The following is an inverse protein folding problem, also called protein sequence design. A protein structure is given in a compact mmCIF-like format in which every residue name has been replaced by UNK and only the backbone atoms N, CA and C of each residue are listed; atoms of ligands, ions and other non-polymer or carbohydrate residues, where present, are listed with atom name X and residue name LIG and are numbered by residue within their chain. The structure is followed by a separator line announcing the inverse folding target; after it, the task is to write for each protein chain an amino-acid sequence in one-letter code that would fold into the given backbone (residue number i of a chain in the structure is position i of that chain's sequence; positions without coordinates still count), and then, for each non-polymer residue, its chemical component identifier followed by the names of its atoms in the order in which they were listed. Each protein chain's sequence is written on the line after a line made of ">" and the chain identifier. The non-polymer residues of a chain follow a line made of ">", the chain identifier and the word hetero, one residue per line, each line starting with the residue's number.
data_IF_699483098326
#
_entry.id   IF_699483098326
#
_cell.length_a   1.000
_cell.length_b   1.000
_cell.length_c   1.000
_cell.angle_alpha   90.00
_cell.angle_beta   90.00
_cell.angle_gamma   90.00
#
_symmetry.space_group_name_H-M   'P 1'
#
loop_
_entity.id
_entity.type
_entity.pdbx_description
1 polymer ?
#
# COMPACT_ATOMS: atom_id res chain seq x y z
N UNK A 1 0.01 -28.97 12.95
CA UNK A 1 0.18 -30.62 14.23
C UNK A 1 -0.73 -29.47 15.56
N UNK A 2 -1.51 -30.35 16.50
CA UNK A 2 -1.65 -29.47 17.54
C UNK A 2 -0.04 -28.66 18.56
N UNK A 3 0.76 -29.34 18.08
CA UNK A 3 1.80 -28.94 18.77
C UNK A 3 2.18 -27.03 18.04
N UNK A 4 1.98 -26.64 16.52
CA UNK A 4 2.18 -25.60 16.09
C UNK A 4 0.96 -24.45 16.86
N UNK A 5 0.05 -25.24 17.21
CA UNK A 5 -0.98 -24.19 17.95
C UNK A 5 -0.72 -23.81 19.42
N UNK A 6 0.01 -24.38 19.88
CA UNK A 6 0.12 -23.89 21.19
C UNK A 6 1.31 -22.54 21.26
N UNK A 7 2.26 -23.28 20.34
CA UNK A 7 3.58 -22.41 20.01
C UNK A 7 3.04 -21.00 19.36
N UNK A 8 2.03 -21.02 19.01
CA UNK A 8 1.08 -20.35 17.79
C UNK A 8 0.61 -19.08 19.01
N UNK A 9 -0.31 -19.83 20.30
CA UNK A 9 -0.73 -18.65 21.28
C UNK A 9 -0.14 -18.21 22.34
N UNK A 10 1.20 -18.79 22.28
CA UNK A 10 2.78 -18.09 23.30
C UNK A 10 2.76 -17.01 22.23
N UNK A 11 2.92 -17.10 21.01
CA UNK A 11 3.60 -15.78 20.42
C UNK A 11 2.57 -14.73 20.10
N UNK A 12 1.08 -15.43 20.22
CA UNK A 12 -0.24 -13.91 20.67
C UNK A 12 -0.01 -13.30 21.85
N UNK A 13 0.35 -14.23 22.74
CA UNK A 13 0.36 -13.45 24.32
C UNK A 13 1.69 -12.43 24.18
N UNK A 14 2.80 -12.20 23.37
CA UNK A 14 3.88 -11.60 23.69
C UNK A 14 3.00 -10.60 22.34
N UNK A 15 2.13 -10.40 21.99
CA UNK A 15 1.25 -9.04 20.83
C UNK A 15 0.71 -8.32 22.09
N UNK A 16 0.80 -7.08 22.24
CA UNK A 16 -0.25 -6.34 23.45
C UNK A 16 -1.52 -6.24 22.48
N UNK A 17 -2.67 -6.96 22.28
CA UNK A 17 -3.76 -7.44 21.44
C UNK A 17 -5.03 -7.29 22.51
N UNK A 18 -5.58 -7.10 22.29
CA UNK A 18 -7.03 -6.74 22.88
C UNK A 18 -7.62 -8.03 22.42
N UNK A 19 -8.55 -8.40 23.68
CA UNK A 19 -9.24 -9.69 23.15
C UNK A 19 -10.07 -10.32 22.27
N UNK A 20 -10.79 -9.13 21.69
CA UNK A 20 -11.51 -9.10 20.54
C UNK A 20 -10.35 -9.69 18.77
N UNK A 21 -9.10 -8.84 18.95
CA UNK A 21 -8.17 -9.33 18.22
C UNK A 21 -7.55 -10.82 18.35
N UNK A 22 -6.85 -11.52 19.45
CA UNK A 22 -6.70 -12.66 19.99
C UNK A 22 -7.96 -13.38 19.19
N UNK A 23 -9.38 -12.99 19.25
CA UNK A 23 -9.83 -13.90 19.44
C UNK A 23 -10.07 -14.19 17.59
N UNK A 24 -10.43 -13.41 16.96
CA UNK A 24 -9.71 -13.04 15.38
C UNK A 24 -9.03 -13.48 14.76
N UNK A 25 -7.67 -13.36 15.82
CA UNK A 25 -6.52 -14.16 14.87
C UNK A 25 -6.20 -15.54 15.20
N UNK A 26 -7.02 -15.92 16.08
CA UNK A 26 -7.00 -17.49 16.17
C UNK A 26 -8.26 -18.35 15.71
N UNK A 27 -9.37 -17.36 15.48
CA UNK A 27 -10.47 -17.97 14.44
C UNK A 27 -9.42 -17.99 12.96
N UNK A 28 -9.01 -17.17 12.40
CA UNK A 28 -8.33 -17.61 10.75
C UNK A 28 -7.25 -18.13 10.98
N UNK A 29 -6.66 -18.52 12.38
CA UNK A 29 -5.35 -19.47 12.07
C UNK A 29 -5.85 -20.92 12.14
N UNK A 30 -7.46 -21.20 12.92
CA UNK A 30 -8.26 -22.56 13.12
C UNK A 30 -8.58 -22.82 11.78
N UNK A 31 -9.12 -21.44 10.67
CA UNK A 31 -9.93 -21.66 9.54
C UNK A 31 -8.63 -22.34 8.20
N UNK A 32 -7.09 -21.32 8.96
CA UNK A 32 -6.13 -21.46 7.95
C UNK A 32 -5.15 -22.74 8.10
N UNK A 33 -5.89 -23.98 9.22
CA UNK A 33 -5.43 -25.01 9.69
C UNK A 33 -6.13 -26.21 8.96
N UNK A 34 -7.43 -26.10 8.67
CA UNK A 34 -8.30 -27.06 7.50
C UNK A 34 -7.59 -26.88 5.90
N UNK A 35 -7.19 -25.76 5.74
CA UNK A 35 -6.44 -25.41 4.25
C UNK A 35 -5.07 -26.31 4.18
N UNK A 36 -5.27 -27.64 3.33
CA UNK A 36 -4.21 -28.24 3.09
C UNK A 36 -3.33 -27.31 2.31
N UNK A 37 -2.68 -28.32 1.40
CA UNK A 37 -1.98 -28.32 0.29
C UNK A 37 -2.55 -27.68 -0.90
N UNK A 38 -2.68 -25.93 -1.49
CA UNK A 38 -3.36 -25.24 -2.43
C UNK A 38 -2.59 -26.01 -3.51
N UNK A 39 -3.56 -25.73 -4.59
CA UNK A 39 -3.78 -26.37 -6.15
C UNK A 39 -4.26 -25.55 -6.67
N UNK A 40 -4.23 -24.97 -7.88
CA UNK A 40 -4.91 -24.63 -9.03
C UNK A 40 -6.25 -24.78 -9.36
N UNK A 41 -6.70 -25.79 -9.74
CA UNK A 41 -7.62 -26.94 -9.59
C UNK A 41 -8.60 -26.77 -8.20
N UNK A 42 -8.47 -26.70 -7.16
CA UNK A 42 -8.97 -26.46 -6.15
C UNK A 42 -9.91 -25.03 -5.84
N UNK A 43 -9.94 -23.78 -6.98
CA UNK A 43 -10.13 -22.68 -6.69
C UNK A 43 -11.33 -22.60 -8.07
N UNK A 44 -12.59 -21.70 -7.32
CA UNK A 44 -13.20 -21.61 -7.97
C UNK A 44 -13.45 -19.87 -8.13
N UNK A 45 -13.01 -18.93 -9.18
CA UNK A 45 -13.37 -17.46 -9.57
C UNK A 45 -14.68 -17.19 -9.12
N UNK A 46 -15.11 -15.90 -8.28
CA UNK A 46 -15.97 -15.38 -7.93
C UNK A 46 -16.11 -14.34 -8.91
N UNK A 47 -15.06 -13.52 -8.51
CA UNK A 47 -15.06 -11.75 -9.36
C UNK A 47 -13.66 -11.24 -9.43
N UNK A 48 -13.42 -10.45 -10.25
CA UNK A 48 -11.94 -9.38 -9.71
C UNK A 48 -12.21 -8.62 -8.93
N UNK A 49 -10.93 -8.21 -8.05
CA UNK A 49 -10.80 -7.91 -6.85
C UNK A 49 -10.26 -6.31 -7.34
N UNK A 50 -8.92 -6.37 -8.15
CA UNK A 50 -8.05 -5.22 -9.12
C UNK A 50 -6.93 -5.63 -9.28
N UNK A 51 -6.20 -4.77 -10.97
CA UNK A 51 -5.28 -5.73 -11.41
C UNK A 51 -4.61 -4.01 -11.21
N UNK A 52 -2.95 -4.33 -10.97
CA UNK A 52 -1.86 -3.60 -10.95
C UNK A 52 -1.15 -4.09 -11.42
N UNK A 53 0.30 -3.13 -11.14
CA UNK A 53 1.58 -3.68 -11.00
C UNK A 53 2.03 -4.81 -11.01
N UNK A 54 1.72 -5.39 -9.90
CA UNK A 54 2.31 -7.03 -9.08
C UNK A 54 1.17 -7.73 -9.91
N UNK A 55 0.30 -7.81 -10.89
CA UNK A 55 -0.55 -8.86 -11.48
C UNK A 55 -1.96 -8.64 -10.93
N UNK A 56 -3.23 -9.76 -11.47
CA UNK A 56 -4.27 -9.86 -11.33
C UNK A 56 -4.39 -10.47 -9.62
N UNK A 57 -6.04 -9.57 -8.77
CA UNK A 57 -6.49 -9.87 -7.95
C UNK A 57 -7.51 -10.91 -8.35
N UNK A 58 -8.44 -11.63 -7.71
CA UNK A 58 -9.43 -12.55 -7.62
C UNK A 58 -9.73 -12.95 -6.65
N UNK A 59 -11.29 -12.77 -6.15
CA UNK A 59 -11.84 -13.01 -5.63
C UNK A 59 -11.95 -14.50 -5.30
N UNK A 60 -11.64 -15.49 -5.39
CA UNK A 60 -11.74 -17.11 -5.14
C UNK A 60 -12.67 -17.78 -4.05
N UNK A 61 -13.31 -19.22 -4.24
CA UNK A 61 -13.95 -20.40 -3.47
C UNK A 61 -12.88 -20.79 -3.13
N UNK A 62 -12.03 -21.35 -2.13
CA UNK A 62 -11.33 -22.80 -2.31
C UNK A 62 -12.27 -23.52 -1.92
N UNK A 63 -12.87 -24.48 -2.92
CA UNK A 63 -13.74 -25.50 -3.11
C UNK A 63 -13.44 -26.33 -1.19
N UNK A 64 -12.48 -27.52 -1.69
CA UNK A 64 -12.20 -28.31 -0.40
C UNK A 64 -12.51 -27.71 0.75
N UNK A 65 -12.31 -26.25 1.59
CA UNK A 65 -12.63 -25.91 2.79
C UNK A 65 -14.03 -24.77 2.94
N UNK A 66 -14.56 -24.05 1.33
CA UNK A 66 -15.25 -23.53 1.11
C UNK A 66 -15.34 -21.91 1.54
N UNK A 67 -14.19 -21.70 1.93
CA UNK A 67 -13.27 -20.06 2.22
C UNK A 67 -13.18 -19.37 1.41
N UNK A 68 -13.41 -18.16 1.48
CA UNK A 68 -13.81 -17.15 0.69
C UNK A 68 -11.86 -16.45 0.69
N UNK A 69 -11.26 -16.82 -0.26
CA UNK A 69 -10.15 -16.06 -0.49
C UNK A 69 -9.82 -14.89 -1.40
N UNK A 70 -8.71 -13.68 -1.47
CA UNK A 70 -8.32 -12.96 -2.53
C UNK A 70 -6.87 -13.88 -3.17
N UNK A 71 -6.79 -13.96 -4.03
CA UNK A 71 -5.63 -14.72 -4.73
C UNK A 71 -5.26 -13.71 -6.10
N UNK A 72 -4.19 -13.41 -5.41
CA UNK A 72 -3.27 -12.57 -6.68
C UNK A 72 -2.71 -13.78 -7.62
N UNK A 73 -2.61 -13.35 -8.40
CA UNK A 73 -1.75 -14.37 -9.74
C UNK A 73 -0.54 -13.25 -10.49
N UNK A 74 0.46 -13.40 -10.14
CA UNK A 74 1.91 -13.02 -10.44
C UNK A 74 2.18 -13.73 -11.90
N UNK A 75 2.42 -13.30 -13.06
CA UNK A 75 2.95 -14.04 -14.27
C UNK A 75 4.48 -13.34 -14.15
N UNK A 76 5.16 -14.31 -14.25
CA UNK A 76 6.86 -14.16 -14.10
C UNK A 76 7.11 -15.31 -15.14
N UNK A 77 8.07 -14.64 -16.43
CA UNK A 77 9.01 -15.88 -17.04
C UNK A 77 10.11 -15.83 -16.71
N UNK A 78 10.48 -16.73 -15.52
CA UNK A 78 11.96 -17.26 -14.56
C UNK A 78 12.25 -17.98 -14.43
N UNK A 79 13.65 -18.24 -14.44
CA UNK A 79 14.22 -19.83 -14.45
C UNK A 79 13.56 -20.83 -13.11
N UNK A 80 13.11 -21.75 -13.12
CA UNK A 80 12.96 -22.50 -11.98
C UNK A 80 13.72 -22.37 -11.54
N UNK A 81 14.87 -21.86 -10.92
CA UNK A 81 15.60 -21.84 -9.33
C UNK A 81 15.34 -20.45 -9.18
N UNK A 82 15.47 -19.15 -9.88
CA UNK A 82 14.59 -18.43 -9.39
C UNK A 82 13.28 -18.62 -8.44
N UNK A 83 12.79 -18.94 -9.51
CA UNK A 83 10.81 -19.10 -8.63
C UNK A 83 10.65 -20.37 -7.50
N UNK A 84 11.79 -21.06 -7.25
CA UNK A 84 11.96 -22.02 -6.26
C UNK A 84 12.27 -20.98 -5.24
N UNK A 85 13.32 -20.27 -5.56
CA UNK A 85 13.71 -19.68 -4.15
C UNK A 85 12.48 -18.78 -3.72
N UNK A 86 11.73 -17.76 -4.56
CA UNK A 86 10.67 -16.73 -4.45
C UNK A 86 9.78 -17.59 -3.56
N UNK A 87 9.14 -18.96 -4.24
CA UNK A 87 8.17 -19.58 -3.47
C UNK A 87 8.64 -20.12 -1.99
N UNK A 88 9.82 -20.07 -1.36
CA UNK A 88 10.54 -20.42 -0.41
C UNK A 88 10.60 -19.39 0.27
N UNK A 89 10.90 -17.65 0.56
CA UNK A 89 10.71 -16.52 0.51
C UNK A 89 10.01 -16.27 1.20
N UNK A 90 8.24 -17.06 0.17
CA UNK A 90 6.57 -16.32 0.80
C UNK A 90 6.43 -17.01 1.59
N UNK A 91 7.04 -18.63 2.05
CA UNK A 91 7.34 -19.12 3.16
C UNK A 91 6.91 -18.46 4.35
N UNK A 92 7.78 -17.44 4.76
CA UNK A 92 7.85 -16.64 5.47
C UNK A 92 6.66 -15.43 6.00
N UNK A 93 5.60 -15.62 5.34
CA UNK A 93 4.25 -15.17 5.06
C UNK A 93 3.61 -16.00 6.03
N UNK A 94 3.62 -17.11 6.24
CA UNK A 94 3.15 -17.90 7.31
C UNK A 94 2.84 -17.36 8.49
N UNK A 95 4.30 -17.23 8.81
CA UNK A 95 4.55 -16.49 10.41
C UNK A 95 4.25 -14.88 10.55
N UNK A 96 3.66 -14.47 9.60
CA UNK A 96 3.34 -13.19 9.70
C UNK A 96 1.25 -12.87 10.03
N UNK A 97 1.40 -13.48 11.34
CA UNK A 97 0.35 -13.10 12.07
C UNK A 97 0.49 -12.18 12.93
N UNK A 98 -0.78 -11.24 12.68
CA UNK A 98 -0.93 -9.79 12.98
C UNK A 98 -2.04 -9.30 13.02
N UNK A 99 -3.12 -8.50 13.96
CA UNK A 99 -4.00 -8.15 13.43
C UNK A 99 -4.09 -7.14 12.56
N UNK A 100 -2.97 -6.38 12.08
CA UNK A 100 -2.20 -4.88 10.93
C UNK A 100 -1.60 -5.52 10.17
N UNK A 101 -2.02 -6.99 9.61
CA UNK A 101 -1.18 -7.90 8.75
C UNK A 101 -2.20 -9.03 7.99
N UNK A 102 -2.69 -8.25 6.37
CA UNK A 102 -3.17 -9.34 6.01
C UNK A 102 -2.85 -11.01 5.78
N UNK A 103 -4.36 -11.52 6.54
CA UNK A 103 -3.66 -13.02 6.91
C UNK A 103 -3.26 -13.80 5.72
N UNK A 104 -2.32 -15.23 5.89
CA UNK A 104 -1.67 -15.03 4.48
C UNK A 104 -2.22 -16.83 4.59
N UNK A 105 -2.91 -17.44 3.32
CA UNK A 105 -3.48 -18.80 3.48
C UNK A 105 -1.93 -19.88 2.64
N UNK A 106 -1.07 -19.58 1.83
CA UNK A 106 0.05 -20.09 1.18
C UNK A 106 -0.04 -19.52 -0.40
N UNK A 107 1.33 -19.94 -0.68
CA UNK A 107 1.61 -19.80 -1.93
C UNK A 107 1.95 -21.04 -2.73
N UNK A 108 2.06 -20.72 -4.11
CA UNK A 108 1.84 -21.75 -5.17
C UNK A 108 2.76 -21.49 -6.72
N UNK A 109 2.89 -22.43 -7.37
CA UNK A 109 3.22 -22.18 -8.56
C UNK A 109 2.51 -23.15 -9.75
N UNK A 110 1.60 -22.64 -10.53
CA UNK A 110 1.00 -23.41 -11.63
C UNK A 110 0.98 -22.36 -12.95
N UNK A 111 1.70 -23.48 -14.13
CA UNK A 111 0.87 -22.63 -15.40
C UNK A 111 1.69 -21.21 -15.74
N UNK A 112 2.94 -21.18 -15.57
CA UNK A 112 3.90 -19.77 -15.66
C UNK A 112 3.31 -18.78 -14.36
N UNK A 113 2.68 -19.12 -13.25
CA UNK A 113 2.03 -17.92 -12.59
C UNK A 113 2.42 -18.76 -11.07
N UNK A 114 3.16 -17.60 -10.05
CA UNK A 114 2.78 -17.51 -8.91
C UNK A 114 1.59 -16.88 -8.78
N UNK A 115 0.94 -18.06 -7.48
CA UNK A 115 0.02 -17.89 -6.97
C UNK A 115 0.54 -17.20 -5.05
N UNK A 116 -0.58 -16.12 -4.69
CA UNK A 116 -0.42 -15.79 -3.02
C UNK A 116 -1.99 -16.12 -3.04
N UNK A 117 -2.35 -16.89 -2.08
CA UNK A 117 -3.71 -16.47 -1.24
C UNK A 117 -3.66 -16.12 0.20
N UNK A 118 -4.73 -15.36 0.00
CA UNK A 118 -4.68 -13.97 0.89
C UNK A 118 -6.30 -14.44 1.55
N UNK A 119 -6.31 -13.52 3.07
CA UNK A 119 -7.78 -13.13 3.41
C UNK A 119 -8.61 -12.27 2.88
N UNK A 120 -9.53 -12.33 2.36
CA UNK A 120 -10.80 -11.61 1.81
C UNK A 120 -11.14 -10.05 2.57
N UNK A 121 -10.28 -9.02 2.13
CA UNK A 121 -11.23 -8.10 3.18
C UNK A 121 -12.07 -7.26 2.07
N UNK A 122 -13.38 -7.47 2.73
CA UNK A 122 -14.35 -7.11 1.50
C UNK A 122 -14.59 -5.27 1.56
N UNK A 123 -13.67 -4.33 2.43
CA UNK A 123 -13.60 -3.22 1.87
C UNK A 123 -12.64 -2.49 0.78
N UNK A 124 -12.15 -3.51 0.56
CA UNK A 124 -11.10 -3.14 -0.40
C UNK A 124 -9.76 -2.44 0.26
N UNK A 125 -9.28 -1.54 -0.91
CA UNK A 125 -8.27 -1.16 -0.37
C UNK A 125 -8.22 1.00 -0.44
N UNK A 126 -7.62 0.89 0.73
CA UNK A 126 -8.05 2.62 0.78
C UNK A 126 -8.13 3.36 -0.38
N UNK A 127 -7.40 3.04 -1.32
CA UNK A 127 -7.67 4.20 -3.21
C UNK A 127 -8.48 3.59 -3.50
N UNK A 128 -9.71 2.55 -3.49
CA UNK A 128 -11.19 2.73 -3.78
C UNK A 128 -11.85 3.15 -2.74
N UNK A 129 -11.47 2.98 -1.32
CA UNK A 129 -12.36 3.61 -0.34
C UNK A 129 -12.55 5.49 -0.68
N UNK A 130 -10.82 5.69 -1.09
CA UNK A 130 -10.73 7.04 -1.52
C UNK A 130 -11.38 7.66 -2.70
N UNK A 131 -11.64 6.89 -4.15
CA UNK A 131 -12.62 7.20 -5.35
C UNK A 131 -13.79 7.30 -4.47
N UNK A 132 -14.30 6.38 -3.81
CA UNK A 132 -15.76 6.89 -3.36
C UNK A 132 -16.08 8.06 -2.49
N UNK A 133 -15.05 7.68 -1.49
CA UNK A 133 -15.30 9.06 0.17
C UNK A 133 -15.05 10.50 -0.95
N UNK A 134 -14.07 10.63 -1.41
CA UNK A 134 -13.49 11.69 -2.49
C UNK A 134 -12.28 12.61 -1.26
N UNK A 135 -12.46 12.06 0.02
CA UNK A 135 -11.55 13.01 1.43
C UNK A 135 -11.83 11.33 2.44
N UNK A 136 -10.73 11.33 3.29
CA UNK A 136 -11.09 10.88 4.16
C UNK A 136 -10.72 11.28 5.32
N UNK A 137 -11.94 11.31 5.75
CA UNK A 137 -11.87 12.38 7.31
C UNK A 137 -10.52 11.88 8.33
N UNK A 138 -10.06 13.42 9.32
CA UNK A 138 -9.45 12.84 9.74
C UNK A 138 -9.19 12.11 10.85
N UNK A 139 -10.29 12.08 11.61
CA UNK A 139 -10.20 11.06 13.44
C UNK A 139 -10.31 9.37 12.62
N UNK A 140 -10.91 9.10 10.95
CA UNK A 140 -10.59 7.68 10.23
C UNK A 140 -8.68 7.75 10.32
N UNK A 141 -8.77 8.71 9.69
CA UNK A 141 -7.02 8.65 9.20
C UNK A 141 -6.01 8.36 10.84
N UNK A 142 -6.69 8.70 11.72
CA UNK A 142 -5.94 8.93 13.02
C UNK A 142 -5.39 7.08 13.37
N UNK A 143 -6.85 6.56 13.19
CA UNK A 143 -7.16 4.62 13.48
C UNK A 143 -6.32 4.09 12.15
N UNK A 144 -6.32 4.48 10.97
CA UNK A 144 -5.14 4.15 9.78
C UNK A 144 -3.89 4.17 10.02
N UNK A 145 -3.70 5.66 10.34
CA UNK A 145 -2.06 5.57 11.49
C UNK A 145 -1.87 4.95 12.19
N UNK A 146 -2.58 4.75 13.39
CA UNK A 146 -1.97 3.74 14.29
C UNK A 146 -2.16 2.45 13.45
N UNK A 147 -3.32 1.45 12.75
CA UNK A 147 -2.86 0.40 12.02
C UNK A 147 -1.53 0.22 11.52
N UNK A 148 -1.43 1.22 10.46
CA UNK A 148 -0.03 1.25 9.46
C UNK A 148 0.99 1.24 10.85
N UNK A 149 0.97 1.95 11.35
CA UNK A 149 2.56 1.79 12.49
C UNK A 149 2.35 0.71 12.88
N UNK A 150 1.21 0.12 13.76
CA UNK A 150 1.63 -0.90 14.28
C UNK A 150 2.08 -2.45 13.26
N UNK A 151 1.69 -2.28 12.39
CA UNK A 151 1.68 -3.03 11.35
C UNK A 151 3.14 -2.83 10.98
N UNK A 152 3.92 -2.01 10.47
CA UNK A 152 5.56 -1.71 9.99
C UNK A 152 6.43 -2.14 11.19
N UNK A 153 5.41 -1.63 12.83
CA UNK A 153 6.30 -2.27 13.44
C UNK A 153 6.31 -3.41 14.11
N UNK A 154 5.07 -4.17 13.53
CA UNK A 154 5.18 -5.97 13.91
C UNK A 154 6.67 -6.00 12.67
N UNK A 155 5.97 -6.53 11.17
CA UNK A 155 7.39 -6.43 10.63
C UNK A 155 8.65 -6.34 10.76
N UNK A 156 9.01 -4.97 11.52
CA UNK A 156 10.64 -4.63 11.41
C UNK A 156 10.48 -5.56 12.80
N UNK A 157 10.27 -5.64 13.62
CA UNK A 157 10.67 -6.37 15.43
C UNK A 157 10.42 -7.37 15.39
N UNK A 158 9.14 -8.05 14.69
CA UNK A 158 9.50 -9.81 14.70
C UNK A 158 10.18 -10.73 13.65
N UNK A 159 9.86 -9.96 12.45
CA UNK A 159 10.75 -10.47 11.06
C UNK A 159 11.37 -9.84 10.59
N UNK A 160 12.30 -8.53 10.74
CA UNK A 160 13.14 -7.63 10.61
C UNK A 160 12.80 -7.17 9.08
N UNK A 161 11.59 -7.24 8.79
CA UNK A 161 11.26 -7.23 7.30
C UNK A 161 10.37 -5.71 7.31
N UNK A 162 11.04 -4.94 6.52
CA UNK A 162 10.98 -3.71 5.76
C UNK A 162 9.32 -4.05 4.47
N UNK A 163 8.48 -2.92 4.56
CA UNK A 163 7.57 -3.11 3.88
C UNK A 163 7.69 -2.52 2.23
N UNK A 164 8.28 -1.62 2.03
CA UNK A 164 9.43 -0.94 0.74
C UNK A 164 7.71 -0.26 -0.11
N UNK A 165 6.91 -0.34 -0.04
CA UNK A 165 5.60 -0.16 -0.64
C UNK A 165 4.70 0.13 0.06
N UNK A 166 4.32 0.91 0.91
CA UNK A 166 3.33 1.42 1.65
C UNK A 166 2.22 2.38 0.90
N UNK A 167 1.42 2.16 0.57
CA UNK A 167 0.46 2.81 0.09
C UNK A 167 -1.17 2.71 -0.33
N UNK A 168 -1.67 3.94 -0.58
CA UNK A 168 -3.54 3.58 -0.30
C UNK A 168 -4.11 2.47 -1.18
N UNK A 169 -3.42 1.93 -2.11
CA UNK A 169 -3.60 0.44 -2.66
C UNK A 169 -3.23 -0.70 -1.54
N UNK A 170 -2.25 -0.57 -0.99
CA UNK A 170 -1.87 -1.88 -0.01
C UNK A 170 -2.13 -1.48 1.22
N UNK A 171 -3.05 -0.97 1.79
CA UNK A 171 -3.86 -0.65 2.91
C UNK A 171 -5.11 -1.08 2.75
N UNK A 172 -5.60 -2.29 3.43
CA UNK A 172 -7.03 -2.77 2.85
C UNK A 172 -7.81 -2.60 4.70
N UNK A 173 -9.17 -3.05 4.57
CA UNK A 173 -10.60 -2.85 5.42
C UNK A 173 -11.57 -3.63 5.06
N UNK A 174 -12.05 -3.75 5.88
CA UNK A 174 -13.16 -4.67 5.87
C UNK A 174 -14.36 -4.50 6.84
N UNK A 175 -15.68 -4.96 6.44
CA UNK A 175 -16.69 -4.64 7.23
C UNK A 175 -16.64 -4.66 8.79
N UNK A 176 -15.67 -5.22 9.30
CA UNK A 176 -15.57 -5.66 10.42
C UNK A 176 -14.51 -4.82 11.55
N UNK A 177 -13.94 -3.33 10.56
CA UNK A 177 -13.62 -2.24 11.34
C UNK A 177 -11.98 -2.22 11.22
N UNK A 178 -11.10 -3.52 10.51
CA UNK A 178 -9.95 -3.77 10.85
C UNK A 178 -9.50 -3.20 9.55
N UNK A 179 -8.39 -2.80 9.65
CA UNK A 179 -7.32 -2.15 9.22
C UNK A 179 -5.80 -2.68 8.98
N UNK A 180 -6.12 -3.42 7.34
CA UNK A 180 -4.71 -4.54 7.57
C UNK A 180 -3.60 -3.85 6.09
N UNK A 181 -1.86 -4.02 6.49
CA UNK A 181 -1.19 -4.55 5.36
C UNK A 181 -1.00 -4.97 4.45
N UNK A 182 -1.10 -5.06 3.35
CA UNK A 182 -0.85 -6.54 2.11
C UNK A 182 0.39 -5.91 1.67
N UNK A 183 1.17 -6.88 0.61
CA UNK A 183 2.30 -6.65 -0.65
C UNK A 183 3.37 -6.01 -0.05
N UNK A 184 3.53 -6.59 1.53
CA UNK A 184 5.00 -5.63 1.71
C UNK A 184 6.02 -7.24 1.69
N UNK A 185 7.20 -6.33 0.85
CA UNK A 185 8.63 -7.07 0.29
C UNK A 185 8.97 -8.02 1.23
N UNK A 186 8.52 -9.14 1.14
CA UNK A 186 9.30 -10.07 1.53
C UNK A 186 10.33 -11.01 0.94
N UNK A 187 10.36 -11.07 -0.52
CA UNK A 187 11.08 -11.37 -1.26
C UNK A 187 11.89 -10.80 -2.11
N UNK A 188 13.12 -10.34 -1.48
CA UNK A 188 14.19 -9.52 -3.05
C UNK A 188 14.14 -9.80 -4.14
N UNK A 189 13.88 -11.27 -3.92
CA UNK A 189 14.06 -11.56 -5.79
C UNK A 189 12.74 -11.42 -6.50
N UNK A 190 11.89 -10.94 -5.89
CA UNK A 190 10.21 -10.74 -6.31
C UNK A 190 10.42 -9.67 -6.33
N UNK A 191 10.66 -8.65 -6.03
CA UNK A 191 11.12 -7.23 -5.64
C UNK A 191 12.03 -6.77 -6.86
N UNK A 192 12.99 -7.51 -7.11
CA UNK A 192 13.81 -7.39 -8.39
C UNK A 192 13.50 -7.48 -9.88
N UNK A 193 12.47 -8.57 -9.22
CA UNK A 193 11.91 -9.15 -10.88
C UNK A 193 10.62 -8.09 -11.04
N UNK A 194 9.99 -7.87 -10.58
CA UNK A 194 8.87 -6.66 -10.40
C UNK A 194 9.46 -5.36 -10.84
N UNK A 195 10.70 -5.44 -10.32
CA UNK A 195 11.35 -3.32 -10.25
C UNK A 195 11.93 -3.53 -11.61
N UNK A 196 12.19 -4.64 -12.33
CA UNK A 196 13.06 -4.38 -13.61
C UNK A 196 12.34 -4.37 -14.52
N UNK A 197 11.15 -4.05 -14.59
CA UNK A 197 9.47 -4.10 -15.11
C UNK A 197 8.70 -2.99 -14.56
N UNK A 198 8.75 -2.60 -14.17
CA UNK A 198 7.68 -1.16 -13.40
C UNK A 198 7.96 -0.06 -13.34
N UNK A 199 7.39 1.21 -13.28
CA UNK A 199 8.10 2.67 -13.29
C UNK A 199 6.98 3.08 -12.22
N UNK A 200 5.66 2.88 -12.12
CA UNK A 200 4.39 3.40 -11.73
C UNK A 200 4.24 3.03 -10.11
N UNK A 201 5.31 2.29 -9.62
CA UNK A 201 4.92 2.39 -8.08
C UNK A 201 6.34 3.21 -7.32
N UNK A 202 6.88 4.15 -8.15
CA UNK A 202 8.50 4.67 -7.56
C UNK A 202 7.58 6.13 -6.89
N UNK A 203 6.37 6.92 -7.40
CA UNK A 203 5.58 7.57 -6.89
C UNK A 203 6.09 7.87 -5.21
N UNK A 204 5.17 6.72 -4.26
CA UNK A 204 5.29 7.10 -3.01
C UNK A 204 6.61 6.69 -2.13
N UNK A 205 7.92 6.24 -3.41
CA UNK A 205 9.39 6.38 -2.66
C UNK A 205 9.97 7.21 -1.98
N UNK A 206 10.65 7.49 -1.03
CA UNK A 206 11.55 8.05 -0.46
C UNK A 206 12.63 8.87 -1.15
N UNK A 207 13.11 10.29 -0.69
CA UNK A 207 14.04 10.68 -1.70
C UNK A 207 15.43 9.68 -1.53
N UNK A 208 15.86 9.17 -0.47
CA UNK A 208 16.83 8.63 0.25
C UNK A 208 16.97 7.53 -1.00
N UNK A 209 15.86 6.50 -0.82
CA UNK A 209 15.91 5.41 -1.93
C UNK A 209 15.98 5.69 -3.11
N UNK A 210 15.33 6.71 -3.95
CA UNK A 210 15.68 7.16 -5.23
C UNK A 210 16.88 7.52 -5.53
N UNK A 211 17.48 8.09 -4.41
CA UNK A 211 19.41 8.54 -4.75
C UNK A 211 19.80 7.26 -4.17
N UNK A 212 19.30 6.27 -4.04
CA UNK A 212 19.96 4.40 -4.02
C UNK A 212 20.99 4.74 -2.93
N UNK A 213 20.47 5.60 -1.60
CA UNK A 213 21.72 5.77 -0.45
C UNK A 213 21.07 4.72 0.26
N UNK A 214 21.74 4.53 1.31
CA UNK A 214 21.20 3.38 2.82
C UNK A 214 19.91 3.98 3.07
N UNK A 215 18.67 3.08 3.07
CA UNK A 215 17.34 2.81 3.72
C UNK A 215 17.44 1.90 4.29
N UNK A 216 15.82 2.87 5.20
CA UNK A 216 15.36 2.03 6.51
C UNK A 216 14.08 1.63 6.78
N UNK A 217 13.56 1.47 7.76
CA UNK A 217 12.29 1.46 7.80
C UNK A 217 11.66 2.93 7.72
N UNK A 218 12.80 3.89 7.97
CA UNK A 218 12.32 5.49 7.53
C UNK A 218 11.89 5.94 6.12
N UNK A 219 11.95 5.08 5.40
CA UNK A 219 11.77 5.23 3.84
C UNK A 219 10.22 4.79 4.16
N UNK A 220 9.53 3.55 5.12
CA UNK A 220 8.07 3.38 5.21
C UNK A 220 7.03 4.25 5.48
N UNK A 221 8.00 5.38 6.68
CA UNK A 221 7.36 6.48 7.47
C UNK A 221 6.69 7.81 6.19
N UNK A 222 8.03 7.66 5.31
CA UNK A 222 7.50 8.46 4.71
C UNK A 222 6.73 8.35 3.85
N UNK A 223 6.48 7.23 3.29
CA UNK A 223 5.23 6.50 2.55
C UNK A 223 3.91 6.88 2.95
N UNK A 224 4.07 6.46 3.98
CA UNK A 224 2.72 6.21 4.64
C UNK A 224 2.49 8.03 5.03
N UNK A 225 3.53 8.88 5.37
CA UNK A 225 3.24 10.68 5.51
C UNK A 225 2.35 10.75 4.28
N UNK A 226 3.09 10.62 2.86
CA UNK A 226 2.37 10.89 1.73
C UNK A 226 1.42 10.15 1.36
N UNK A 227 0.82 8.98 1.74
CA UNK A 227 -0.19 8.34 1.74
C UNK A 227 -1.26 9.32 2.43
N UNK A 228 -0.84 9.42 3.93
CA UNK A 228 -1.82 9.96 4.82
C UNK A 228 -2.28 11.40 3.91
N UNK A 229 -1.48 12.15 3.62
CA UNK A 229 -1.62 13.74 2.28
C UNK A 229 -2.79 13.41 1.48
N UNK A 230 -2.16 12.39 0.78
CA UNK A 230 -3.03 11.87 -0.36
C UNK A 230 -4.70 11.77 0.12
N UNK A 231 -4.96 10.89 1.29
CA UNK A 231 -6.28 10.27 1.72
C UNK A 231 -7.02 11.35 2.60
N UNK A 232 -5.62 12.44 2.70
CA UNK A 232 -7.38 13.92 3.32
C UNK A 232 -7.08 14.76 2.45
N UNK A 233 -6.76 14.41 1.56
CA UNK A 233 -7.02 15.81 0.40
C UNK A 233 -7.87 15.33 -0.49
N UNK A 234 -7.63 13.78 -0.97
CA UNK A 234 -8.19 13.64 -1.84
C UNK A 234 -7.85 13.54 -3.07
N UNK A 235 -5.99 13.66 -3.28
CA UNK A 235 -5.44 13.79 -4.73
C UNK A 235 -4.32 13.18 -4.08
N UNK A 236 -3.08 12.46 -4.82
CA UNK A 236 -1.91 12.43 -4.94
C UNK A 236 -1.28 14.09 -4.80
N UNK A 237 -0.37 14.17 -4.04
CA UNK A 237 -0.37 15.45 -2.96
C UNK A 237 1.30 16.30 -3.39
N UNK A 238 1.57 15.08 -4.60
CA UNK A 238 2.72 16.09 -5.85
C UNK A 238 2.53 15.85 -7.15
N UNK A 239 2.42 17.26 -7.63
CA UNK A 239 2.70 18.45 -7.09
C UNK A 239 1.60 18.81 -6.49
N UNK A 240 2.01 19.81 -5.23
CA UNK A 240 1.12 20.18 -4.31
C UNK A 240 -0.15 21.16 -5.14
N UNK A 241 -1.61 20.92 -4.92
CA UNK A 241 -2.13 21.66 -5.21
C UNK A 241 -2.33 23.35 -4.98
N UNK A 242 -2.54 24.04 -5.73
CA UNK A 242 -2.74 25.46 -5.55
C UNK A 242 -3.82 25.95 -5.11
N UNK A 243 -3.60 27.25 -4.51
CA UNK A 243 -4.77 27.57 -3.64
C UNK A 243 -6.24 27.67 -4.21
N UNK A 244 -6.24 28.00 -5.68
CA UNK A 244 -7.68 27.76 -6.19
C UNK A 244 -8.16 25.90 -6.45
N UNK A 245 -7.42 25.18 -6.34
CA UNK A 245 -7.19 23.73 -6.08
C UNK A 245 -7.70 23.51 -5.00
N UNK A 246 -6.64 23.72 -3.85
CA UNK A 246 -7.22 23.67 -2.36
C UNK A 246 -8.64 24.83 -2.05
N UNK A 247 -8.91 25.48 -2.62
CA UNK A 247 -10.46 26.51 -2.66
C UNK A 247 -11.60 25.17 -3.19
N UNK A 248 -11.49 24.28 -4.26
CA UNK A 248 -12.26 24.07 -5.16
C UNK A 248 -12.53 22.48 -3.75
N UNK A 249 -11.57 21.81 -3.33
CA UNK A 249 -11.62 20.75 -2.56
C UNK A 249 -12.24 20.58 -1.71
N UNK A 250 -12.12 21.93 -0.77
CA UNK A 250 -12.64 22.21 0.41
C UNK A 250 -13.61 23.19 0.63
N UNK A 251 -14.24 23.67 -0.54
CA UNK A 251 -15.22 24.65 -0.40
C UNK A 251 -15.10 25.96 0.34
N UNK A 252 -13.88 26.65 0.44
CA UNK A 252 -13.93 27.59 1.16
C UNK A 252 -12.05 28.29 1.10
N UNK A 253 -11.88 29.49 0.89
CA UNK A 253 -10.39 30.04 1.31
C UNK A 253 -9.87 29.40 2.63
N UNK A 254 -8.61 28.74 1.84
CA UNK A 254 -7.25 27.90 2.30
C UNK A 254 -6.93 29.24 3.12
N UNK A 255 -6.41 29.96 3.44
CA UNK A 255 -4.82 30.25 3.80
C UNK A 255 -3.68 29.51 4.48
N UNK A 256 -3.18 29.11 3.16
CA UNK A 256 -1.96 28.37 3.54
C UNK A 256 -0.95 29.78 3.74
N UNK A 257 -0.12 29.88 4.76
CA UNK A 257 0.05 30.89 5.32
C UNK A 257 1.88 30.75 4.57
N UNK A 258 1.93 30.78 3.22
CA UNK A 258 3.09 31.10 2.27
C UNK A 258 2.34 32.34 1.55
N UNK A 259 2.49 33.60 2.84
CA UNK A 259 3.14 34.79 2.35
C UNK A 259 4.33 34.68 1.85
N UNK A 260 4.86 34.50 0.97
CA UNK A 260 6.01 34.70 0.10
C UNK A 260 6.44 33.86 -1.24
N UNK A 261 6.73 34.28 -1.92
CA UNK A 261 6.90 33.90 -3.42
C UNK A 261 6.28 33.67 -4.19
N UNK A 262 5.05 34.23 -5.36
CA UNK A 262 5.07 33.83 -6.21
C UNK A 262 6.32 33.28 -6.78
N UNK A 263 5.89 31.83 -7.04
CA UNK A 263 7.00 30.92 -7.84
C UNK A 263 6.06 31.10 -9.90
N UNK A 264 6.08 32.49 -10.08
CA UNK A 264 6.53 32.20 -11.58
C UNK A 264 7.34 31.10 -11.75
N UNK A 265 6.51 29.60 -12.51
CA UNK A 265 7.33 28.71 -13.24
C UNK A 265 7.85 29.86 -14.46
N UNK A 266 8.81 30.37 -14.05
CA UNK A 266 9.63 30.98 -15.89
C UNK A 266 9.42 29.89 -17.01
N UNK A 267 8.80 29.81 -17.72
CA UNK A 267 8.73 28.89 -18.76
C UNK A 267 10.47 28.84 -19.52
N UNK A 268 11.03 27.61 -19.35
CA UNK A 268 12.23 27.34 -19.63
C UNK A 268 12.05 26.98 -21.41
N UNK A 269 12.93 28.02 -22.13
CA UNK A 269 12.54 28.03 -23.74
C UNK A 269 12.46 26.99 -24.08
N UNK A 270 10.66 26.59 -24.50
CA UNK A 270 10.96 25.86 -25.66
C UNK A 270 11.60 24.80 -26.58
N UNK A 271 12.32 23.94 -26.97
CA UNK A 271 12.67 23.44 -28.36
C UNK A 271 11.55 23.59 -29.60
N UNK A 272 12.16 24.13 -30.65
CA UNK A 272 11.04 24.38 -32.22
C UNK A 272 10.65 23.52 -32.38
N UNK A 273 9.46 23.17 -32.45
CA UNK A 273 9.16 22.02 -33.32
C UNK A 273 7.76 21.15 -33.25
N UNK A 274 6.82 21.59 -32.67
CA UNK A 274 5.60 21.22 -32.61
C UNK A 274 4.49 22.49 -32.78
N UNK A 275 3.02 22.20 -33.63
CA UNK A 275 2.37 22.62 -33.82
C UNK A 275 1.17 23.02 -32.38
N UNK A 276 0.57 24.00 -32.41
CA UNK A 276 -0.45 24.35 -31.23
C UNK A 276 -1.87 24.13 -31.97
N UNK A 277 -2.68 23.55 -31.17
CA UNK A 277 -3.79 23.22 -31.29
C UNK A 277 -4.69 23.52 -29.81
N UNK A 278 -5.51 24.75 -29.96
CA UNK A 278 -6.28 25.11 -29.07
C UNK A 278 -7.19 23.97 -28.23
N UNK A 279 -7.74 24.90 -27.68
CA UNK A 279 -9.12 24.85 -26.59
C UNK A 279 -9.33 23.32 -25.39
N UNK A 280 -10.13 24.09 -24.58
CA UNK A 280 -10.45 22.95 -23.14
C UNK A 280 -9.69 23.86 -21.90
N UNK A 281 -10.63 23.98 -20.90
CA UNK A 281 -10.38 24.34 -19.45
C UNK A 281 -9.80 23.16 -18.95
N UNK A 282 -9.32 22.84 -17.75
CA UNK A 282 -8.51 21.78 -17.52
C UNK A 282 -7.73 20.87 -18.34
N UNK A 283 -6.22 21.47 -18.60
CA UNK A 283 -5.38 20.90 -19.33
C UNK A 283 -4.17 21.54 -18.02
N UNK A 284 -3.89 21.06 -17.52
CA UNK A 284 -1.90 20.79 -16.70
C UNK A 284 -2.17 19.42 -17.07
N UNK A 285 -0.49 19.11 -18.03
CA UNK A 285 -0.06 18.19 -18.44
C UNK A 285 0.42 17.53 -17.38
N UNK A 286 -0.24 16.08 -17.14
CA UNK A 286 0.05 15.68 -16.05
C UNK A 286 1.69 15.51 -15.96
N UNK A 287 2.38 15.07 -14.83
CA UNK A 287 3.86 15.39 -14.59
C UNK A 287 4.26 14.48 -14.84
N UNK A 288 5.32 14.19 -16.13
CA UNK A 288 6.12 13.14 -16.30
C UNK A 288 6.51 12.40 -14.83
N UNK A 289 6.57 10.92 -15.25
CA UNK A 289 7.19 10.53 -13.91
C UNK A 289 8.65 10.81 -13.72
N UNK A 290 9.32 11.11 -14.48
CA UNK A 290 10.97 11.67 -14.12
C UNK A 290 10.84 13.12 -13.05
N UNK A 291 9.80 13.67 -13.65
CA UNK A 291 9.89 15.31 -12.64
C UNK A 291 9.11 15.09 -11.86
N UNK A 292 8.25 13.96 -11.65
CA UNK A 292 7.63 13.65 -10.07
C UNK A 292 9.09 12.96 -9.21
N UNK A 293 9.85 12.59 -10.01
CA UNK A 293 11.08 11.63 -8.79
C UNK A 293 11.95 12.49 -8.57
N UNK A 294 12.20 13.81 -9.88
CA UNK A 294 13.23 14.92 -9.28
C UNK A 294 12.48 15.76 -8.07
N UNK A 295 10.97 16.16 -8.31
CA UNK A 295 10.42 17.00 -7.22
C UNK A 295 10.38 16.29 -6.18
N UNK A 296 10.37 14.66 -6.10
CA UNK A 296 10.44 14.13 -4.39
C UNK A 296 11.89 14.57 -4.22
N UNK A 297 13.07 14.69 -4.59
CA UNK A 297 14.36 14.60 -4.34
C UNK A 297 14.73 16.11 -4.03
N UNK A 298 14.10 16.62 -4.55
CA UNK A 298 14.94 18.40 -4.95
C UNK A 298 14.00 19.47 -4.18
N UNK A 299 12.54 19.30 -4.22
CA UNK A 299 11.61 20.23 -3.70
C UNK A 299 11.21 19.78 -2.11
N UNK A 300 10.51 20.66 -1.45
CA UNK A 300 10.36 20.56 -0.29
C UNK A 300 8.79 19.49 -0.07
N UNK A 301 8.72 18.61 0.36
CA UNK A 301 7.83 17.66 0.92
C UNK A 301 6.43 18.47 1.03
N UNK A 302 4.97 17.66 0.80
CA UNK A 302 3.90 18.06 0.65
C UNK A 302 3.53 18.32 2.12
N UNK A 303 3.01 19.02 2.47
CA UNK A 303 2.07 19.70 3.46
C UNK A 303 0.91 19.55 3.38
N UNK A 304 -0.23 19.24 4.72
CA UNK A 304 -2.00 19.25 5.24
C UNK A 304 -1.86 21.23 4.76
N UNK A 305 -3.04 21.21 4.78
CA UNK A 305 -3.23 22.82 4.33
C UNK A 305 -3.67 23.00 5.62
N UNK A 306 -3.11 24.58 6.34
CA UNK A 306 -3.72 25.53 7.47
C UNK A 306 -4.76 25.31 7.85
N UNK A 307 -5.58 25.31 8.65
CA UNK A 307 -7.03 25.66 9.17
C UNK A 307 -8.22 24.84 8.33
N UNK A 308 -7.59 23.86 8.24
CA UNK A 308 -8.23 22.60 7.70
C UNK A 308 -8.50 21.04 8.77
N UNK A 309 -7.00 20.73 9.00
CA UNK A 309 -6.95 19.86 10.08
C UNK A 309 -6.17 20.57 11.13
N UNK A 310 -6.65 19.82 12.23
CA UNK A 310 -5.65 19.83 13.39
C UNK A 310 -3.92 20.23 13.53
N UNK A 311 -3.50 20.87 14.66
CA UNK A 311 -2.13 21.11 14.48
C UNK A 311 -1.70 19.58 14.46
N UNK A 312 -2.14 19.50 15.44
CA UNK A 312 -1.33 17.62 15.82
C UNK A 312 -1.15 16.96 14.30
N UNK A 313 -2.47 17.24 13.66
CA UNK A 313 -2.36 16.08 12.82
C UNK A 313 -1.32 16.67 11.37
N UNK A 314 -1.03 17.95 11.54
CA UNK A 314 0.23 18.71 10.53
C UNK A 314 1.06 18.26 11.08
N UNK A 315 1.60 18.36 12.11
CA UNK A 315 2.86 18.28 12.90
C UNK A 315 3.18 16.53 12.48
N UNK A 316 1.99 15.52 12.71
CA UNK A 316 2.52 14.24 12.79
C UNK A 316 2.63 13.92 11.09
N UNK A 317 2.15 14.46 10.29
CA UNK A 317 2.57 14.22 8.54
C UNK A 317 3.84 14.71 8.55
N UNK A 318 3.88 16.06 9.23
CA UNK A 318 5.75 16.37 8.72
C UNK A 318 6.88 16.30 9.84
N UNK A 319 6.10 15.11 10.37
CA UNK A 319 7.44 14.13 11.37
C UNK A 319 7.97 13.08 10.48
#
# INVERSE_FOLDING_TARGET
>A
SRANLVDLQKKLEELELDEQQKKRLEAFLTQKAKVGELKDDDFERISELGAGNGGVVTKVQHKPSGLVMARKLIHLEIKPAIRNQIIRELQVLHECNSPYIVGFYGAFYSDGEISICMEHMDGGSLDQVLKEAKRIPEEILGKVSIAVLRGLAYLREKHQIMHRDVKPSNILVNSRGEIKLCDFGVSGQLIDSMANSFVGTRSYMSPERLQGTHYSVQSDIWSMGLSLVELSIGRYPIPPPDSKELEAIFGRPVVDGAEGESHSISPRARPPGRPVSGHGMDNRPAMAIFELLDYIVNEPPPKLPNGVFTQDFQEFVNK
#
